data_IF_489717543970
#
_entry.id   IF_489717543970
#
_cell.length_a   1.000
_cell.length_b   1.000
_cell.length_c   1.000
_cell.angle_alpha   90.00
_cell.angle_beta   90.00
_cell.angle_gamma   90.00
#
_symmetry.space_group_name_H-M   'P 1'
#
loop_
_entity.id
_entity.type
_entity.pdbx_description
1 polymer ?
#
# COMPACT_ATOMS: atom_id res chain seq x y z
N UNK A 1 -29.85 -6.39 -16.93
CA UNK A 1 -30.96 -7.04 -16.36
C UNK A 1 -30.22 -8.97 -15.84
N UNK A 2 -30.08 -8.44 -14.67
CA UNK A 2 -29.96 -9.62 -13.15
C UNK A 2 -30.87 -10.51 -14.15
N UNK A 3 -30.45 -11.86 -14.42
CA UNK A 3 -31.29 -12.72 -15.32
C UNK A 3 -31.94 -13.99 -14.00
N UNK A 4 -31.23 -13.68 -12.69
CA UNK A 4 -31.22 -14.34 -11.42
C UNK A 4 -32.47 -14.08 -10.82
N UNK A 5 -33.48 -13.78 -10.89
CA UNK A 5 -34.41 -13.17 -9.96
C UNK A 5 -35.14 -14.64 -9.52
N UNK A 6 -34.89 -15.74 -9.79
CA UNK A 6 -35.28 -17.15 -9.30
C UNK A 6 -34.37 -17.74 -9.58
N UNK A 7 -33.01 -17.96 -8.55
CA UNK A 7 -32.51 -19.17 -8.34
C UNK A 7 -32.58 -20.85 -8.59
N UNK A 8 -32.73 -21.15 -9.61
CA UNK A 8 -33.59 -22.30 -9.85
C UNK A 8 -32.78 -23.43 -8.47
N UNK A 9 -33.91 -23.93 -8.30
CA UNK A 9 -33.98 -24.87 -7.04
C UNK A 9 -32.54 -26.31 -7.92
N UNK A 10 -32.02 -26.21 -8.79
CA UNK A 10 -30.56 -26.86 -9.23
C UNK A 10 -29.64 -26.72 -8.44
N UNK A 11 -29.06 -27.87 -8.01
CA UNK A 11 -27.38 -26.97 -8.00
C UNK A 11 -26.72 -26.16 -8.84
N UNK A 12 -26.39 -25.50 -8.38
CA UNK A 12 -25.27 -24.41 -9.44
C UNK A 12 -24.01 -24.86 -8.92
N UNK A 13 -22.72 -24.95 -9.48
CA UNK A 13 -21.45 -25.24 -8.84
C UNK A 13 -21.24 -23.88 -8.31
N UNK A 14 -20.00 -24.48 -7.27
CA UNK A 14 -19.49 -23.03 -7.01
C UNK A 14 -18.75 -21.85 -7.90
N UNK A 15 -18.37 -22.77 -8.68
CA UNK A 15 -17.44 -21.64 -10.07
C UNK A 15 -18.32 -20.68 -10.25
N UNK A 16 -19.44 -21.28 -10.69
CA UNK A 16 -20.40 -20.23 -11.39
C UNK A 16 -21.00 -19.05 -11.25
N UNK A 17 -21.00 -19.96 -8.95
CA UNK A 17 -21.63 -19.09 -8.69
C UNK A 17 -20.79 -17.87 -8.17
N UNK A 18 -19.90 -17.86 -7.87
CA UNK A 18 -18.42 -17.10 -7.62
C UNK A 18 -18.12 -16.47 -9.13
N UNK A 19 -18.24 -17.09 -10.26
CA UNK A 19 -18.04 -16.04 -11.47
C UNK A 19 -19.08 -15.11 -11.27
N UNK A 20 -20.24 -15.24 -11.45
CA UNK A 20 -21.24 -14.22 -11.22
C UNK A 20 -21.18 -13.38 -10.03
N UNK A 21 -20.60 -13.63 -9.19
CA UNK A 21 -21.07 -12.62 -7.77
C UNK A 21 -19.45 -11.74 -8.19
N UNK A 22 -18.47 -12.02 -9.00
CA UNK A 22 -17.41 -11.36 -9.11
C UNK A 22 -17.06 -10.40 -10.27
N UNK A 23 -17.87 -10.90 -11.39
CA UNK A 23 -18.05 -10.45 -13.14
C UNK A 23 -19.30 -9.93 -13.05
N UNK A 24 -20.36 -10.82 -12.55
CA UNK A 24 -21.96 -10.07 -13.40
C UNK A 24 -22.70 -8.89 -12.62
N UNK A 25 -22.20 -9.23 -11.00
CA UNK A 25 -22.86 -7.95 -9.94
C UNK A 25 -21.87 -6.77 -10.41
N UNK A 26 -22.52 -5.57 -10.64
CA UNK A 26 -21.78 -4.46 -10.69
C UNK A 26 -21.75 -3.82 -9.46
N UNK A 27 -20.50 -3.64 -8.92
CA UNK A 27 -20.19 -2.29 -7.54
C UNK A 27 -21.00 -1.46 -7.73
N UNK A 28 -21.42 -1.31 -6.87
CA UNK A 28 -22.29 -0.22 -5.97
C UNK A 28 -21.81 1.19 -6.22
N UNK A 29 -22.68 2.00 -6.71
CA UNK A 29 -21.50 3.71 -6.80
C UNK A 29 -21.81 3.97 -5.61
N UNK A 30 -20.74 5.12 -5.34
CA UNK A 30 -20.43 5.60 -3.86
C UNK A 30 -21.55 6.40 -3.68
N UNK A 31 -22.22 6.52 -2.07
CA UNK A 31 -23.70 7.02 -1.84
C UNK A 31 -24.73 6.03 -2.03
N UNK A 32 -24.71 4.54 -3.16
CA UNK A 32 -25.62 4.18 -3.54
C UNK A 32 -25.81 2.67 -2.42
N UNK A 33 -26.35 2.16 -2.29
CA UNK A 33 -26.74 0.50 -1.55
C UNK A 33 -27.90 -0.30 -2.83
N UNK A 34 -27.20 -1.29 -2.99
CA UNK A 34 -27.56 -2.65 -3.80
C UNK A 34 -28.14 -4.04 -2.97
N UNK A 35 -28.79 -4.05 -2.56
CA UNK A 35 -29.21 -5.61 -1.78
C UNK A 35 -29.48 -6.48 -3.33
N UNK A 36 -28.78 -8.01 -2.75
CA UNK A 36 -28.76 -8.73 -3.39
C UNK A 36 -29.07 -10.02 -2.94
N UNK A 37 -29.88 -10.97 -3.43
CA UNK A 37 -30.45 -12.07 -2.80
C UNK A 37 -29.42 -13.04 -3.21
N UNK A 38 -28.97 -13.95 -1.90
CA UNK A 38 -28.15 -15.34 -2.38
C UNK A 38 -29.21 -16.62 -1.75
N UNK A 39 -30.91 -16.03 -2.03
CA UNK A 39 -31.36 -17.40 -2.03
C UNK A 39 -31.74 -17.45 -0.37
N UNK A 40 -30.82 -17.52 0.20
CA UNK A 40 -31.43 -17.54 1.61
C UNK A 40 -31.19 -16.77 2.41
N UNK A 41 -30.05 -15.88 2.26
CA UNK A 41 -29.90 -14.55 2.69
C UNK A 41 -30.15 -12.94 1.88
N UNK A 42 -30.13 -12.59 2.11
CA UNK A 42 -30.07 -11.13 1.22
C UNK A 42 -28.54 -9.58 1.48
N UNK A 43 -27.78 -10.01 1.09
CA UNK A 43 -27.01 -9.25 1.25
C UNK A 43 -26.89 -8.11 0.77
N UNK A 44 -26.57 -6.70 1.74
CA UNK A 44 -26.72 -5.23 1.52
C UNK A 44 -24.94 -5.03 0.98
N UNK A 45 -24.94 -4.38 -0.36
CA UNK A 45 -23.47 -3.93 -0.38
C UNK A 45 -23.57 -2.75 -0.70
N UNK A 46 -22.62 -1.66 -0.11
CA UNK A 46 -22.70 -0.40 -0.09
C UNK A 46 -21.30 -0.10 -0.95
N UNK A 47 -20.83 0.84 -1.56
CA UNK A 47 -19.64 1.45 -2.02
C UNK A 47 -19.34 2.79 -0.78
N UNK A 48 -18.44 3.08 -0.44
CA UNK A 48 -17.45 3.81 0.15
C UNK A 48 -17.48 4.83 -0.33
N UNK A 49 -18.15 6.36 0.59
CA UNK A 49 -17.65 7.74 -0.38
C UNK A 49 -15.69 7.43 -0.21
N UNK A 50 -15.23 8.70 -1.03
CA UNK A 50 -13.92 8.92 -0.84
C UNK A 50 -13.27 9.45 0.21
N UNK A 51 -14.09 10.03 0.78
CA UNK A 51 -14.29 10.57 2.11
C UNK A 51 -14.76 10.24 3.44
N UNK A 52 -15.06 9.00 3.43
CA UNK A 52 -15.60 8.14 4.51
C UNK A 52 -14.22 8.38 5.38
N UNK A 53 -14.49 7.64 6.59
CA UNK A 53 -13.37 7.33 7.99
C UNK A 53 -13.09 5.98 7.26
N UNK A 54 -12.12 5.78 7.34
CA UNK A 54 -10.89 4.11 6.74
C UNK A 54 -11.89 3.57 7.70
N UNK A 55 -12.81 2.15 7.31
CA UNK A 55 -12.72 1.44 8.28
C UNK A 55 -11.59 0.61 8.44
N UNK A 56 -10.56 0.76 9.57
CA UNK A 56 -9.87 -0.64 9.73
C UNK A 56 -10.41 -1.59 10.63
N UNK A 57 -10.84 -2.37 9.45
CA UNK A 57 -10.53 -4.00 10.21
C UNK A 57 -9.65 -4.87 11.10
N UNK A 58 -8.87 -4.16 11.46
CA UNK A 58 -7.46 -4.92 11.81
C UNK A 58 -7.16 -4.53 13.38
N UNK A 59 -6.73 -4.94 14.62
CA UNK A 59 -6.89 -4.87 15.55
C UNK A 59 -5.67 -3.76 16.10
N UNK A 60 -6.18 -2.60 16.13
CA UNK A 60 -5.52 -1.31 16.61
C UNK A 60 -4.55 -1.54 17.57
N UNK A 61 -5.22 -2.18 18.63
CA UNK A 61 -4.59 -2.23 20.00
C UNK A 61 -3.61 -2.86 20.00
N UNK A 62 -3.30 -3.75 18.89
CA UNK A 62 -2.01 -5.01 19.24
C UNK A 62 -1.36 -3.88 18.47
N UNK A 63 -1.21 -3.05 17.24
CA UNK A 63 -0.28 -2.20 16.73
C UNK A 63 0.22 -1.59 17.65
N UNK A 64 -0.84 -0.58 18.39
CA UNK A 64 0.18 0.36 19.51
C UNK A 64 -0.05 0.21 20.38
N UNK A 65 -0.35 -1.32 21.15
CA UNK A 65 0.81 -1.74 22.24
C UNK A 65 2.16 -2.35 21.87
N UNK A 66 2.89 -2.63 20.59
CA UNK A 66 3.51 -3.04 20.32
C UNK A 66 5.11 -1.71 19.93
N UNK A 67 4.31 -0.82 19.64
CA UNK A 67 5.01 0.70 19.10
C UNK A 67 5.19 1.63 20.41
N UNK A 68 5.64 2.03 20.81
CA UNK A 68 6.13 3.62 21.76
C UNK A 68 5.23 4.60 21.23
N UNK A 69 4.95 5.07 22.46
CA UNK A 69 3.96 6.75 21.66
C UNK A 69 4.91 7.73 20.47
N UNK A 70 5.96 7.72 21.15
CA UNK A 70 7.23 8.53 20.53
C UNK A 70 7.40 8.18 19.24
N UNK A 71 7.83 6.17 18.85
CA UNK A 71 7.55 5.91 17.55
C UNK A 71 6.38 5.80 16.51
N UNK A 72 5.23 6.12 17.10
CA UNK A 72 3.61 6.17 16.50
C UNK A 72 4.21 7.72 16.10
N UNK A 73 4.31 8.72 16.91
CA UNK A 73 4.44 10.25 16.39
C UNK A 73 5.42 10.76 15.51
N UNK A 74 6.81 9.97 15.41
CA UNK A 74 8.07 10.10 14.51
C UNK A 74 7.59 9.72 13.03
N UNK A 75 7.05 8.59 13.22
CA UNK A 75 6.31 7.68 11.88
C UNK A 75 5.29 8.59 11.38
N UNK A 76 4.80 8.72 12.03
CA UNK A 76 3.45 9.99 11.24
C UNK A 76 3.85 11.15 10.95
N UNK A 77 5.35 11.79 11.43
CA UNK A 77 5.77 12.81 11.29
C UNK A 77 6.38 12.64 9.62
N UNK A 78 7.16 11.42 9.57
CA UNK A 78 7.89 10.85 8.81
C UNK A 78 6.80 10.67 7.38
N UNK A 79 5.98 9.88 7.80
CA UNK A 79 4.66 10.09 6.31
C UNK A 79 4.02 11.15 5.89
N UNK A 80 4.22 12.59 7.13
CA UNK A 80 3.14 14.15 6.73
C UNK A 80 4.67 14.43 6.16
N UNK A 81 5.46 14.28 6.40
CA UNK A 81 7.09 14.87 4.95
C UNK A 81 7.27 14.06 3.76
N UNK A 82 6.28 13.12 3.93
CA UNK A 82 6.50 12.14 2.45
C UNK A 82 8.02 11.52 2.50
N UNK A 83 8.46 11.33 3.44
CA UNK A 83 9.88 10.55 3.97
C UNK A 83 9.63 8.89 3.61
N UNK A 84 10.71 8.52 2.72
CA UNK A 84 10.79 7.02 2.90
C UNK A 84 11.11 6.22 3.53
N UNK A 85 10.06 5.49 4.24
CA UNK A 85 10.27 4.48 5.45
C UNK A 85 10.45 3.29 4.71
N UNK A 86 10.85 2.71 5.80
CA UNK A 86 10.88 0.62 5.81
C UNK A 86 10.37 -0.06 6.82
N UNK A 87 9.91 -0.43 6.78
CA UNK A 87 9.16 -1.54 8.40
C UNK A 87 10.24 -2.38 7.77
N UNK A 88 10.53 -2.85 9.70
CA UNK A 88 11.04 -4.26 9.65
C UNK A 88 10.17 -4.83 10.70
N UNK A 89 9.83 -6.09 10.62
CA UNK A 89 9.66 -6.69 11.75
C UNK A 89 9.66 -8.51 11.73
N UNK A 90 9.67 -8.94 13.27
CA UNK A 90 10.12 -10.21 13.14
C UNK A 90 9.03 -10.55 12.75
N UNK A 91 7.85 -10.66 12.98
CA UNK A 91 6.51 -11.29 12.55
C UNK A 91 5.94 -10.94 11.10
N UNK A 92 5.71 -11.58 9.87
CA UNK A 92 5.28 -10.85 8.47
C UNK A 92 4.05 -11.04 8.68
N UNK A 93 2.90 -10.97 9.62
CA UNK A 93 1.75 -11.79 9.69
C UNK A 93 1.60 -9.97 10.26
N UNK A 94 2.57 -9.53 10.94
CA UNK A 94 2.01 -7.90 12.10
C UNK A 94 2.07 -6.92 10.87
N UNK A 95 2.90 -7.13 10.16
CA UNK A 95 3.86 -5.86 9.14
C UNK A 95 2.71 -5.57 8.38
N UNK A 96 1.67 -6.00 8.10
CA UNK A 96 0.59 -5.10 6.62
C UNK A 96 0.09 -4.68 7.48
N UNK A 97 -0.71 -5.09 8.87
CA UNK A 97 -1.83 -4.99 9.62
C UNK A 97 -1.41 -3.25 10.00
N UNK A 98 0.10 -3.22 10.34
CA UNK A 98 0.58 -1.91 11.32
C UNK A 98 0.91 -0.85 9.51
N UNK A 99 1.36 -1.06 8.50
CA UNK A 99 1.13 0.18 7.44
C UNK A 99 -0.19 0.60 7.22
N UNK A 100 -0.80 -0.14 7.01
CA UNK A 100 -2.26 -0.21 6.64
C UNK A 100 -2.93 0.96 7.62
N UNK A 101 -2.57 0.33 9.05
CA UNK A 101 -3.03 1.58 9.93
C UNK A 101 -2.83 3.04 10.14
N UNK A 102 -0.98 3.08 9.75
CA UNK A 102 -0.28 4.25 9.18
C UNK A 102 -1.12 5.27 8.50
N UNK A 103 -1.24 4.12 7.06
CA UNK A 103 -1.79 4.89 6.13
C UNK A 103 -3.21 5.52 6.43
N UNK A 104 -3.77 4.42 7.34
CA UNK A 104 -5.48 4.93 7.87
C UNK A 104 -5.29 6.01 8.53
N UNK A 105 -3.94 6.35 9.31
CA UNK A 105 -4.61 7.43 10.17
C UNK A 105 -3.95 9.04 9.17
N UNK A 106 -3.31 8.84 7.85
CA UNK A 106 -3.25 10.00 7.16
C UNK A 106 -4.24 10.80 6.81
N UNK A 107 -5.60 9.81 6.50
CA UNK A 107 -6.92 10.51 6.26
C UNK A 107 -6.78 11.79 7.10
N UNK A 108 -7.52 12.77 6.28
CA UNK A 108 -8.22 12.95 4.83
C UNK A 108 -7.13 12.61 3.81
N UNK A 109 -5.66 13.36 4.16
CA UNK A 109 -5.08 12.80 3.20
C UNK A 109 -4.30 11.62 2.48
N UNK A 110 -4.11 11.57 1.52
CA UNK A 110 -3.67 10.34 0.37
C UNK A 110 -2.25 10.45 0.53
N UNK A 111 -1.79 8.65 0.82
CA UNK A 111 -0.36 8.58 0.80
C UNK A 111 -0.12 8.41 -0.87
N UNK A 112 0.94 9.23 -1.66
CA UNK A 112 0.66 9.20 -3.28
C UNK A 112 2.06 8.37 -3.51
N UNK A 113 3.01 8.09 -2.75
CA UNK A 113 3.97 7.23 -3.35
C UNK A 113 3.89 5.75 -3.36
N UNK A 114 4.69 4.81 -3.70
CA UNK A 114 4.71 3.50 -3.98
C UNK A 114 4.41 3.05 -2.50
N UNK A 115 3.66 2.10 -2.17
CA UNK A 115 2.70 1.74 -1.03
C UNK A 115 3.34 -0.07 -1.35
N UNK A 116 4.18 -1.01 -0.62
CA UNK A 116 4.20 -2.36 -0.83
C UNK A 116 4.61 -2.65 0.86
N UNK A 117 3.77 -3.13 1.34
CA UNK A 117 3.85 -3.72 2.62
C UNK A 117 4.23 -5.19 2.68
N UNK A 118 4.61 -6.07 1.74
CA UNK A 118 5.33 -6.82 1.64
C UNK A 118 6.49 -6.64 0.97
N UNK A 119 7.63 -6.97 1.24
CA UNK A 119 8.92 -7.07 0.05
C UNK A 119 9.71 -8.12 0.16
N UNK A 120 9.72 -8.63 -1.14
CA UNK A 120 10.39 -9.55 -1.56
C UNK A 120 12.21 -9.22 -1.17
N UNK A 121 13.15 -10.02 -0.69
CA UNK A 121 14.25 -10.23 -0.62
C UNK A 121 15.06 -9.62 -1.15
N UNK A 122 15.07 -9.94 -2.37
CA UNK A 122 15.26 -9.62 -3.92
C UNK A 122 15.43 -8.53 -4.35
N UNK A 123 14.06 -7.61 -3.58
CA UNK A 123 13.52 -6.32 -4.09
C UNK A 123 14.41 -5.64 -3.21
N UNK A 124 14.07 -5.74 -1.54
CA UNK A 124 14.99 -5.15 -0.54
C UNK A 124 16.42 -4.76 -1.27
N UNK A 125 17.10 -6.27 -1.53
CA UNK A 125 18.84 -5.77 -2.11
C UNK A 125 18.99 -5.41 -2.78
N UNK A 126 17.97 -4.82 -3.86
CA UNK A 126 18.08 -4.00 -5.00
C UNK A 126 17.71 -2.06 -4.61
N UNK A 127 16.89 -2.43 -3.73
CA UNK A 127 16.48 -1.05 -3.51
C UNK A 127 17.84 -0.57 -2.30
N UNK A 128 18.23 -1.35 -1.58
CA UNK A 128 19.58 -1.02 -0.37
C UNK A 128 21.07 -1.01 -1.36
N UNK A 129 20.93 -1.48 -2.59
CA UNK A 129 22.35 -1.39 -3.12
C UNK A 129 22.20 -0.24 -4.27
N UNK A 130 21.28 0.10 -4.53
CA UNK A 130 21.09 1.51 -5.01
C UNK A 130 21.57 2.95 -4.46
N UNK A 131 21.16 3.11 -3.09
CA UNK A 131 21.44 3.95 -2.00
C UNK A 131 22.49 4.03 -2.22
N UNK A 132 23.30 2.79 -1.77
CA UNK A 132 24.95 2.99 -1.80
C UNK A 132 25.91 3.68 -3.12
N UNK A 133 25.31 3.24 -4.32
CA UNK A 133 25.55 3.72 -5.57
C UNK A 133 25.89 5.00 -5.55
N UNK A 134 24.62 5.81 -5.58
CA UNK A 134 24.57 7.53 -5.02
C UNK A 134 25.12 7.81 -4.50
N UNK A 135 25.69 7.42 -3.42
CA UNK A 135 26.66 7.86 -2.19
C UNK A 135 28.25 7.69 -2.90
N UNK A 136 28.49 6.44 -3.37
CA UNK A 136 29.67 6.54 -3.84
C UNK A 136 30.30 7.20 -5.19
N UNK A 137 29.15 7.75 -6.37
CA UNK A 137 29.35 8.63 -7.40
C UNK A 137 29.81 10.27 -6.92
N UNK A 138 29.80 10.45 -5.60
CA UNK A 138 29.84 12.02 -5.28
C UNK A 138 31.22 12.09 -4.60
N UNK A 139 32.33 10.91 -4.74
CA UNK A 139 33.64 11.47 -4.02
C UNK A 139 35.02 10.83 -5.36
N UNK A 140 34.19 11.18 -6.81
CA UNK A 140 35.26 10.99 -7.60
C UNK A 140 34.99 11.82 -8.92
N UNK A 141 35.63 13.39 -8.44
CA UNK A 141 35.46 13.92 -8.89
C UNK A 141 36.02 15.72 -8.35
N UNK A 142 37.75 14.95 -8.20
CA UNK A 142 38.55 16.27 -7.77
C UNK A 142 39.55 15.84 -7.81
N UNK A 143 40.64 15.59 -8.78
CA UNK A 143 41.94 15.83 -9.35
C UNK A 143 42.74 15.74 -10.44
N UNK A 144 41.71 17.11 -10.89
CA UNK A 144 43.09 17.99 -12.47
C UNK A 144 44.00 18.97 -11.85
N UNK A 145 45.00 18.92 -11.43
CA UNK A 145 45.79 19.86 -11.76
C UNK A 145 46.37 20.01 -13.04
N UNK A 146 46.28 20.79 -13.75
CA UNK A 146 46.83 21.90 -14.51
C UNK A 146 48.58 21.67 -14.17
N UNK A 147 48.76 21.73 -15.91
CA UNK A 147 50.19 21.86 -16.63
C UNK A 147 50.18 22.82 -16.85
N UNK A 148 50.90 24.12 -16.77
CA UNK A 148 50.72 25.17 -17.49
C UNK A 148 51.69 25.24 -18.74
N UNK A 149 51.74 26.12 -19.80
CA UNK A 149 52.51 25.35 -20.76
C UNK A 149 54.12 26.47 -20.73
N UNK A 150 55.23 26.08 -21.26
CA UNK A 150 56.39 27.29 -21.49
C UNK A 150 56.87 27.12 -22.98
N UNK A 151 56.67 28.07 -23.79
CA UNK A 151 57.06 28.28 -25.03
C UNK A 151 58.29 28.54 -25.78
N UNK A 152 59.54 28.47 -26.19
CA UNK A 152 60.56 29.23 -26.79
C UNK A 152 62.32 28.76 -26.16
N UNK A 153 62.80 28.44 -27.70
CA UNK A 153 64.34 28.50 -28.31
C UNK A 153 65.29 27.97 -26.85
N UNK A 154 66.41 27.69 -27.77
CA UNK A 154 67.33 27.51 -28.83
C UNK A 154 67.36 26.67 -29.49
#
# INVERSE_FOLDING_TARGET
RCLWHVIPKKLIPLENLLVHYFYDIPAPAPSRKIAYDLGQMQVLLACRNEFDVPILELPMETAFTQLSKDRICFILKLLLLEKRIIFICGDMHQLTPVCELFVSLLFPLRWKHLYMPLLSRAMFQSLMQKSNKSASSASSSSSSAFSSPSTTTS
#
